data_IF_475405498687
#
_entry.id   IF_475405498687
#
_cell.length_a   1.000
_cell.length_b   1.000
_cell.length_c   1.000
_cell.angle_alpha   90.00
_cell.angle_beta   90.00
_cell.angle_gamma   90.00
#
_symmetry.space_group_name_H-M   'P 1'
#
loop_
_entity.id
_entity.type
_entity.pdbx_description
1 polymer ?
#
# COMPACT_ATOMS: atom_id res chain seq x y z
N UNK A 1 72.04 34.27 -16.82
CA UNK A 1 73.14 33.78 -17.10
C UNK A 1 73.86 33.99 -15.20
N UNK A 2 74.60 32.77 -15.24
CA UNK A 2 73.69 31.65 -14.64
C UNK A 2 74.22 31.04 -12.95
N UNK A 3 73.55 29.74 -12.57
CA UNK A 3 74.19 29.17 -12.19
C UNK A 3 74.52 29.07 -10.50
N UNK A 4 73.79 28.37 -9.87
CA UNK A 4 74.12 27.22 -8.26
C UNK A 4 74.64 27.80 -7.46
N UNK A 5 74.62 27.32 -6.37
CA UNK A 5 73.89 25.82 -5.93
C UNK A 5 73.86 25.78 -4.63
N UNK A 6 73.61 24.98 -3.48
CA UNK A 6 74.01 24.21 -2.64
C UNK A 6 72.78 24.71 -1.23
N UNK A 7 72.52 23.84 -0.36
CA UNK A 7 72.72 23.10 1.19
C UNK A 7 71.60 23.41 1.92
N UNK A 8 71.14 22.27 2.47
CA UNK A 8 71.27 22.34 4.03
C UNK A 8 70.16 22.66 4.74
N UNK A 9 69.09 22.02 4.81
CA UNK A 9 68.84 21.35 6.18
C UNK A 9 68.05 21.90 7.50
N UNK A 10 66.65 21.55 7.68
CA UNK A 10 66.06 21.34 8.49
C UNK A 10 65.33 22.72 9.83
N UNK A 11 64.35 21.82 10.23
CA UNK A 11 63.96 21.68 11.47
C UNK A 11 62.60 22.95 11.53
N UNK A 12 61.47 22.68 11.60
CA UNK A 12 60.51 22.42 12.59
C UNK A 12 59.74 24.10 12.86
N UNK A 13 58.27 23.72 12.28
CA UNK A 13 57.14 23.51 13.64
C UNK A 13 55.93 23.70 12.97
N UNK A 14 54.97 22.78 13.12
CA UNK A 14 53.75 22.60 13.09
C UNK A 14 53.08 23.49 12.67
N UNK A 15 52.41 22.88 11.27
CA UNK A 15 50.90 23.29 11.30
C UNK A 15 49.58 22.08 11.68
N UNK A 16 49.18 22.64 12.46
CA UNK A 16 47.61 21.51 12.66
C UNK A 16 47.27 21.42 11.52
N UNK A 17 47.28 20.00 10.83
CA UNK A 17 45.92 19.62 10.26
C UNK A 17 45.20 18.87 10.50
N UNK A 18 44.26 19.80 11.21
CA UNK A 18 42.52 18.95 12.02
C UNK A 18 42.09 17.99 10.29
N UNK A 19 42.59 16.85 10.29
CA UNK A 19 41.87 16.26 9.25
C UNK A 19 40.61 15.79 10.27
N UNK A 20 39.88 16.22 10.12
CA UNK A 20 38.69 15.93 11.12
C UNK A 20 37.82 14.64 10.29
N UNK A 21 37.90 14.06 9.74
CA UNK A 21 37.07 12.93 9.25
C UNK A 21 35.64 12.83 9.82
N UNK A 22 34.84 13.57 9.47
CA UNK A 22 33.27 13.51 10.06
C UNK A 22 33.19 11.14 9.32
N UNK A 23 33.28 10.79 10.68
CA UNK A 23 32.84 9.48 10.76
C UNK A 23 31.25 9.38 10.42
N UNK A 24 31.08 9.33 9.18
CA UNK A 24 29.72 9.60 8.62
C UNK A 24 29.21 8.19 9.42
N UNK A 25 28.35 8.06 10.55
CA UNK A 25 28.01 6.80 11.01
C UNK A 25 26.98 7.08 9.49
N UNK A 26 26.73 5.81 8.36
CA UNK A 26 25.41 5.60 8.00
C UNK A 26 24.95 4.66 8.65
N UNK A 27 23.82 5.25 9.82
CA UNK A 27 23.25 4.45 10.17
C UNK A 27 22.11 3.85 8.59
N UNK A 28 22.09 2.99 8.01
CA UNK A 28 22.16 2.08 7.38
C UNK A 28 20.57 1.74 8.08
N UNK A 29 19.36 1.82 7.93
CA UNK A 29 18.61 1.04 8.49
C UNK A 29 18.70 0.26 7.60
N UNK A 30 18.63 -1.08 7.80
CA UNK A 30 18.26 -2.70 7.38
C UNK A 30 17.19 -2.96 7.01
N UNK A 31 16.20 -2.30 6.86
CA UNK A 31 14.45 -2.58 6.35
C UNK A 31 15.05 -3.38 5.10
N UNK A 32 14.73 -4.26 5.00
CA UNK A 32 14.28 -5.35 4.15
C UNK A 32 13.88 -4.45 3.09
N UNK A 33 14.06 -4.36 1.45
CA UNK A 33 12.96 -3.88 0.43
C UNK A 33 11.74 -4.34 1.07
N UNK A 34 10.60 -3.81 0.72
CA UNK A 34 9.42 -4.43 0.66
C UNK A 34 9.00 -5.34 -0.41
N UNK A 35 8.68 -6.62 0.31
CA UNK A 35 8.55 -7.29 -0.44
C UNK A 35 7.23 -7.15 -1.85
N UNK A 36 7.86 -8.01 -2.75
CA UNK A 36 6.72 -7.65 -4.45
C UNK A 36 5.33 -7.76 -4.66
N UNK A 37 5.21 -9.02 -4.02
CA UNK A 37 3.85 -9.41 -3.92
C UNK A 37 3.20 -8.29 -2.92
N UNK A 38 3.30 -8.03 -1.65
CA UNK A 38 2.57 -7.35 -0.89
C UNK A 38 2.36 -5.90 -1.82
N UNK A 39 3.59 -5.62 -2.43
CA UNK A 39 3.18 -4.16 -3.26
C UNK A 39 2.21 -4.38 -4.03
N UNK A 40 2.58 -5.45 -4.99
CA UNK A 40 1.68 -5.50 -5.84
C UNK A 40 -0.24 -6.05 -5.63
N UNK A 41 -0.45 -6.85 -4.30
CA UNK A 41 -1.44 -5.99 -3.89
C UNK A 41 -2.00 -4.76 -3.53
N UNK A 42 -1.20 -4.36 -2.93
CA UNK A 42 -1.82 -2.91 -2.69
C UNK A 42 -1.83 -1.82 -3.74
N UNK A 43 -1.07 -2.32 -4.69
CA UNK A 43 -1.00 -1.72 -6.42
C UNK A 43 -2.38 -1.81 -6.89
N UNK A 44 -3.01 -3.41 -6.58
CA UNK A 44 -3.96 -4.10 -7.11
C UNK A 44 -5.46 -3.44 -6.58
N UNK A 45 -5.16 -3.18 -5.23
CA UNK A 45 -6.38 -2.32 -4.54
C UNK A 45 -6.37 -1.02 -4.06
N UNK A 46 -5.45 -0.33 -3.89
CA UNK A 46 -5.43 1.50 -4.17
C UNK A 46 -6.23 1.65 -5.25
N UNK A 47 -6.49 1.32 -6.93
CA UNK A 47 -7.80 2.06 -7.63
C UNK A 47 -9.00 1.86 -7.20
N UNK A 48 -9.53 1.04 -5.89
CA UNK A 48 -10.79 0.77 -5.22
C UNK A 48 -11.21 2.43 -4.69
N UNK A 49 -10.39 3.18 -3.76
CA UNK A 49 -10.62 4.40 -3.26
C UNK A 49 -10.37 5.24 -4.20
N UNK A 50 -10.22 5.75 -5.58
CA UNK A 50 -9.97 6.65 -6.39
C UNK A 50 -11.45 6.68 -6.92
N UNK A 51 -11.60 8.27 -7.10
CA UNK A 51 -13.42 8.75 -7.42
C UNK A 51 -13.82 8.14 -9.07
N UNK A 52 -12.70 7.80 -9.61
CA UNK A 52 -13.08 7.22 -10.87
C UNK A 52 -13.79 5.83 -10.93
N UNK A 53 -13.64 4.90 -9.81
CA UNK A 53 -13.93 3.71 -9.73
C UNK A 53 -15.31 3.72 -8.89
N UNK A 54 -15.26 4.94 -7.32
CA UNK A 54 -15.89 4.85 -6.31
C UNK A 54 -17.14 5.14 -7.23
N UNK A 55 -17.16 6.73 -7.96
CA UNK A 55 -18.44 6.98 -8.58
C UNK A 55 -19.13 5.72 -9.71
N UNK A 56 -18.24 4.40 -9.91
CA UNK A 56 -18.92 3.13 -10.70
C UNK A 56 -19.46 2.32 -9.81
N UNK A 57 -18.84 2.29 -8.33
CA UNK A 57 -19.04 1.61 -7.19
C UNK A 57 -20.65 1.73 -7.36
N UNK A 58 -20.90 0.76 -5.69
CA UNK A 58 -21.77 0.83 -4.63
C UNK A 58 -21.98 1.65 -3.40
N UNK A 59 -20.56 1.84 -3.41
CA UNK A 59 -19.92 2.81 -2.40
C UNK A 59 -20.54 4.45 -1.80
N UNK A 60 -20.80 4.99 -3.26
CA UNK A 60 -21.41 6.54 -2.49
C UNK A 60 -23.19 6.26 -2.96
N UNK A 61 -23.57 5.06 -2.94
CA UNK A 61 -25.14 4.86 -2.77
C UNK A 61 -25.24 4.46 -1.24
N UNK A 62 -24.80 3.91 -0.97
CA UNK A 62 -24.53 3.17 0.58
C UNK A 62 -24.17 4.25 1.95
N UNK A 63 -22.87 4.72 1.11
CA UNK A 63 -22.49 5.95 1.98
C UNK A 63 -22.36 7.22 1.07
N UNK A 64 -23.31 7.95 1.12
CA UNK A 64 -23.50 9.57 0.08
C UNK A 64 -22.36 10.31 0.52
N UNK A 65 -21.66 10.19 1.91
CA UNK A 65 -21.12 11.06 2.91
C UNK A 65 -20.23 10.11 3.39
N UNK A 66 -19.76 9.35 3.17
CA UNK A 66 -18.97 8.22 3.24
C UNK A 66 -17.34 8.78 3.91
N UNK A 67 -16.87 8.20 5.22
CA UNK A 67 -15.23 8.32 5.37
C UNK A 67 -14.56 7.48 4.95
N UNK A 68 -13.56 7.64 5.17
CA UNK A 68 -12.00 6.21 4.86
C UNK A 68 -12.85 4.78 6.04
N UNK A 69 -12.86 5.28 6.91
CA UNK A 69 -13.90 3.92 7.76
C UNK A 69 -15.30 3.50 7.41
N UNK A 70 -15.92 4.23 6.79
CA UNK A 70 -16.66 3.28 5.76
C UNK A 70 -16.51 2.78 4.34
N UNK A 71 -15.56 3.45 3.90
CA UNK A 71 -15.04 2.56 2.42
C UNK A 71 -14.35 1.06 3.41
N UNK A 72 -13.57 1.10 4.40
CA UNK A 72 -13.01 -0.11 4.85
C UNK A 72 -14.25 -1.22 5.33
N UNK A 73 -15.09 -0.72 5.94
CA UNK A 73 -16.29 -1.46 5.97
C UNK A 73 -17.16 -2.09 5.00
N UNK A 74 -16.70 -0.84 3.88
CA UNK A 74 -17.66 -1.70 2.51
C UNK A 74 -16.72 -2.19 1.43
N UNK A 75 -15.65 -2.17 1.81
CA UNK A 75 -14.56 -3.10 1.04
C UNK A 75 -14.32 -4.64 1.19
N UNK A 76 -15.04 -4.81 2.44
CA UNK A 76 -14.56 -6.30 3.23
C UNK A 76 -16.26 -6.69 3.43
N UNK A 77 -17.46 -5.70 2.72
CA UNK A 77 -18.98 -6.58 2.57
C UNK A 77 -18.91 -7.48 1.72
N UNK A 78 -19.95 -7.64 1.51
CA UNK A 78 -20.78 -8.71 0.29
C UNK A 78 -20.51 -7.52 -1.06
N UNK A 79 -20.96 -6.41 -0.90
CA UNK A 79 -20.77 -5.28 -1.95
C UNK A 79 -19.30 -5.15 -2.91
N UNK A 80 -18.94 -4.86 -1.53
CA UNK A 80 -17.26 -4.16 -1.87
C UNK A 80 -16.51 -5.64 -2.41
N UNK A 81 -16.59 -6.66 -1.36
CA UNK A 81 -15.76 -7.78 -2.05
C UNK A 81 -15.93 -8.37 -3.33
N UNK A 82 -17.54 -8.53 -3.55
CA UNK A 82 -17.68 -8.52 -5.57
C UNK A 82 -17.33 -7.56 -6.51
N UNK A 83 -16.52 -6.06 -5.74
CA UNK A 83 -15.68 -5.19 -6.88
C UNK A 83 -14.27 -6.00 -6.70
N UNK A 84 -13.65 -6.38 -5.55
CA UNK A 84 -12.01 -6.67 -6.09
C UNK A 84 -11.62 -7.41 -7.09
N UNK A 85 -10.24 -7.06 -7.57
CA UNK A 85 -9.32 -8.05 -8.36
C UNK A 85 -9.75 -8.68 -8.23
N UNK A 86 -9.58 -9.75 -9.47
CA UNK A 86 -9.63 -11.03 -9.41
C UNK A 86 -8.22 -11.77 -9.45
N UNK A 87 -8.55 -12.44 -8.19
CA UNK A 87 -6.75 -13.64 -8.01
C UNK A 87 -6.87 -14.38 -8.71
N UNK A 88 -5.44 -14.85 -9.24
CA UNK A 88 -4.87 -14.97 -10.39
C UNK A 88 -5.20 -16.93 -10.59
N UNK A 89 -5.28 -17.09 -12.21
CA UNK A 89 -4.39 -18.20 -12.45
C UNK A 89 -3.28 -18.22 -13.69
N UNK A 90 -2.89 -18.47 -14.26
CA UNK A 90 -1.49 -18.60 -14.80
C UNK A 90 -1.72 -18.27 -16.58
N UNK A 91 -3.33 -18.42 -16.69
CA UNK A 91 -3.63 -17.49 -18.08
C UNK A 91 -3.72 -16.31 -17.93
N UNK A 92 -4.33 -15.36 -16.59
CA UNK A 92 -5.00 -14.43 -16.76
C UNK A 92 -4.81 -13.15 -16.55
N UNK A 93 -2.71 -13.01 -16.63
CA UNK A 93 -2.23 -12.08 -16.60
C UNK A 93 -1.69 -11.25 -17.52
N UNK A 94 -1.83 -12.23 -18.60
CA UNK A 94 -0.86 -11.13 -19.72
C UNK A 94 -2.35 -10.27 -20.29
N UNK A 95 -3.58 -10.66 -20.12
CA UNK A 95 -4.63 -9.89 -20.30
C UNK A 95 -5.28 -9.02 -19.71
N UNK A 96 -5.02 -9.12 -18.06
CA UNK A 96 -5.22 -8.04 -17.13
C UNK A 96 -4.06 -6.63 -17.48
N UNK A 97 -2.82 -7.43 -17.78
CA UNK A 97 -1.45 -6.48 -18.20
C UNK A 97 -1.93 -5.52 -19.10
N UNK A 98 -2.60 -6.46 -20.36
CA UNK A 98 -3.14 -5.68 -21.56
C UNK A 98 -4.51 -4.57 -21.22
N UNK A 99 -4.82 -5.16 -20.34
CA UNK A 99 -6.06 -3.86 -19.86
C UNK A 99 -5.71 -2.69 -18.82
N UNK A 100 -4.29 -2.79 -18.33
CA UNK A 100 -3.83 -1.87 -17.47
C UNK A 100 -4.42 -2.21 -15.59
N UNK A 101 -4.93 -3.88 -15.92
CA UNK A 101 -5.09 -3.85 -14.57
C UNK A 101 -3.89 -4.55 -13.67
N UNK A 102 -3.74 -3.93 -12.36
CA UNK A 102 -2.67 -4.68 -11.41
C UNK A 102 -3.65 -6.03 -10.50
N UNK A 103 -3.11 -7.48 -11.03
CA UNK A 103 -4.21 -8.20 -10.57
C UNK A 103 -3.68 -8.53 -8.99
N UNK A 104 -4.68 -9.17 -8.18
CA UNK A 104 -4.29 -9.94 -6.52
C UNK A 104 -3.18 -11.14 -6.66
N UNK A 105 -2.01 -10.58 -5.86
CA UNK A 105 -1.26 -12.19 -5.80
C UNK A 105 -2.26 -12.71 -5.25
N UNK A 106 -2.13 -14.75 -5.37
CA UNK A 106 -2.80 -15.60 -5.35
C UNK A 106 -2.03 -16.00 -3.66
N UNK A 107 -1.00 -15.54 -3.08
CA UNK A 107 -0.53 -15.27 -1.64
C UNK A 107 -0.24 -14.57 -0.67
N UNK A 108 -1.06 -13.57 -0.95
CA UNK A 108 -1.49 -12.65 -0.20
C UNK A 108 -2.86 -12.09 0.41
N UNK A 109 -2.86 -12.51 1.49
CA UNK A 109 -4.65 -12.78 2.36
C UNK A 109 -4.75 -10.88 2.90
N UNK A 110 -6.28 -10.76 2.11
CA UNK A 110 -6.07 -9.40 2.72
C UNK A 110 -7.16 -9.45 4.03
N UNK A 111 -6.83 -8.75 5.21
CA UNK A 111 -7.65 -8.47 6.30
C UNK A 111 -8.13 -6.77 6.75
N UNK A 112 -8.75 -6.87 7.81
CA UNK A 112 -9.98 -5.54 8.02
C UNK A 112 -9.28 -5.07 9.23
N UNK A 113 -9.35 -4.16 9.49
CA UNK A 113 -8.65 -3.48 11.46
C UNK A 113 -7.78 -4.18 11.59
N UNK A 114 -7.38 -5.37 11.82
CA UNK A 114 -6.13 -5.79 12.16
C UNK A 114 -5.68 -7.00 12.00
N UNK A 115 -4.29 -7.64 12.12
CA UNK A 115 -3.80 -8.66 11.45
C UNK A 115 -4.31 -10.29 12.15
N UNK A 116 -4.63 -10.73 11.59
CA UNK A 116 -5.78 -12.01 11.31
C UNK A 116 -4.51 -13.47 10.87
N UNK A 117 -3.93 -13.21 9.80
CA UNK A 117 -2.85 -13.93 9.28
C UNK A 117 -1.39 -14.17 9.44
N UNK A 118 -0.82 -14.52 11.07
CA UNK A 118 0.24 -14.24 11.08
C UNK A 118 1.23 -14.74 10.47
N UNK A 119 0.61 -16.44 10.18
CA UNK A 119 1.76 -17.07 9.01
C UNK A 119 1.74 -17.19 7.37
N UNK A 120 0.98 -15.92 6.83
CA UNK A 120 0.60 -15.78 6.06
C UNK A 120 1.75 -14.31 5.30
N UNK A 121 1.80 -14.35 4.08
CA UNK A 121 2.12 -12.60 3.74
C UNK A 121 0.14 -12.01 3.39
N UNK A 122 0.02 -11.03 3.90
CA UNK A 122 -0.73 -10.27 4.64
C UNK A 122 -0.69 -8.61 4.47
N UNK A 123 -1.93 -8.26 3.90
CA UNK A 123 -2.20 -7.16 3.40
C UNK A 123 -3.76 -6.64 4.56
N UNK A 124 -2.89 -5.70 6.00
CA UNK A 124 -4.30 -5.16 6.68
C UNK A 124 -4.48 -3.80 6.20
N UNK A 125 -5.72 -3.56 5.87
CA UNK A 125 -6.24 -2.33 5.54
C UNK A 125 -7.33 -1.74 6.91
N UNK A 126 -6.69 -0.27 7.35
CA UNK A 126 -7.26 0.18 8.05
C UNK A 126 -8.02 1.85 7.88
N UNK A 127 -8.68 2.32 8.91
CA UNK A 127 -8.71 3.59 8.42
C UNK A 127 -7.72 4.64 9.85
N UNK A 128 -7.04 5.33 9.34
CA UNK A 128 -6.62 6.17 10.66
C UNK A 128 -6.14 7.82 10.01
N UNK A 129 -6.78 8.51 11.20
CA UNK A 129 -6.83 10.31 10.88
C UNK A 129 -7.46 10.91 9.69
N UNK A 130 -8.56 9.80 9.63
CA UNK A 130 -9.12 9.91 7.91
C UNK A 130 -8.79 9.38 6.61
N UNK A 131 -7.63 9.00 6.67
CA UNK A 131 -6.91 8.26 5.30
C UNK A 131 -7.15 6.71 5.54
N UNK A 132 -6.92 5.89 4.46
CA UNK A 132 -7.02 4.91 4.46
C UNK A 132 -5.78 3.73 4.70
N UNK A 133 -5.39 3.56 5.90
CA UNK A 133 -3.61 3.22 5.89
C UNK A 133 -3.71 1.45 5.63
N UNK A 134 -2.54 1.11 4.54
CA UNK A 134 -2.12 -0.57 4.51
C UNK A 134 -1.10 -0.55 5.09
N UNK A 135 -1.24 -1.70 5.43
CA UNK A 135 0.35 -2.67 6.59
C UNK A 135 0.54 -3.95 5.74
N UNK A 136 1.60 -3.79 5.00
CA UNK A 136 1.88 -5.37 4.88
C UNK A 136 2.87 -6.27 5.33
N UNK A 137 2.42 -7.23 6.31
CA UNK A 137 3.29 -8.14 7.14
C UNK A 137 4.10 -9.06 6.41
N UNK A 138 5.15 -9.68 6.55
CA UNK A 138 5.52 -11.22 6.00
C UNK A 138 5.26 -11.90 7.33
N UNK A 139 5.26 -13.38 6.72
CA UNK A 139 5.15 -14.37 7.86
C UNK A 139 6.06 -14.10 8.52
N UNK A 140 5.39 -14.28 10.40
CA UNK A 140 5.95 -14.52 11.81
C UNK A 140 6.37 -12.93 12.02
N UNK A 141 6.15 -12.00 11.09
CA UNK A 141 7.13 -10.60 11.90
C UNK A 141 5.98 -9.70 12.46
N UNK A 142 6.24 -9.30 13.69
CA UNK A 142 5.42 -8.40 14.33
C UNK A 142 5.32 -7.11 13.90
N UNK A 143 6.21 -6.45 13.05
CA UNK A 143 6.37 -5.07 12.72
C UNK A 143 6.02 -5.09 11.13
N UNK A 144 5.10 -4.17 10.46
CA UNK A 144 4.77 -4.13 9.12
C UNK A 144 6.19 -3.96 8.37
N UNK A 145 5.84 -4.75 7.48
CA UNK A 145 7.23 -4.90 6.08
C UNK A 145 7.10 -3.85 5.41
N UNK A 146 6.21 -2.68 5.06
CA UNK A 146 5.95 -1.64 4.79
C UNK A 146 4.29 -1.18 5.29
N UNK A 147 4.47 0.63 5.16
CA UNK A 147 3.03 0.91 5.43
C UNK A 147 3.01 2.26 4.16
N UNK A 148 1.36 2.05 3.93
CA UNK A 148 1.19 2.75 2.54
C UNK A 148 -0.18 3.57 3.16
N UNK A 149 -0.27 4.67 2.82
CA UNK A 149 -1.76 5.57 3.10
C UNK A 149 -1.92 5.92 1.91
N UNK A 150 -3.88 6.11 1.56
CA UNK A 150 -4.40 6.75 0.52
C UNK A 150 -5.50 7.60 0.82
N UNK A 151 -5.87 8.36 0.01
CA UNK A 151 -7.25 9.30 0.27
C UNK A 151 -8.24 8.74 -0.41
N UNK A 152 -9.12 8.66 0.52
CA UNK A 152 -10.34 8.23 -0.05
C UNK A 152 -11.02 9.59 -0.66
N UNK A 153 -11.29 8.74 -2.03
CA UNK A 153 -11.52 9.74 -3.57
C UNK A 153 -13.43 10.45 -3.08
N UNK A 154 -12.87 11.43 -4.02
CA UNK A 154 -14.85 12.02 -3.29
C UNK A 154 -15.75 11.68 -4.43
N UNK A 155 -16.58 10.87 -4.59
CA UNK A 155 -17.20 9.70 -5.72
C UNK A 155 -18.77 10.71 -5.28
N UNK A 156 -19.19 10.92 -7.08
CA UNK A 156 -20.65 11.30 -7.13
C UNK A 156 -21.21 9.76 -8.07
N UNK A 157 -22.10 9.59 -7.19
CA UNK A 157 -22.64 8.29 -7.73
C UNK A 157 -23.04 8.52 -9.56
N UNK A 158 -22.68 7.93 -10.40
CA UNK A 158 -23.11 7.27 -11.66
C UNK A 158 -25.21 7.01 -11.65
N UNK A 159 -25.62 7.78 -12.41
CA UNK A 159 -27.26 7.64 -12.06
C UNK A 159 -27.24 5.88 -13.06
N UNK A 160 -26.40 5.82 -13.61
CA UNK A 160 -26.57 4.31 -14.28
C UNK A 160 -26.35 3.10 -13.36
N UNK A 161 -25.84 3.47 -12.10
CA UNK A 161 -25.26 2.58 -10.90
C UNK A 161 -26.16 2.61 -10.02
N UNK A 162 -26.89 3.38 -9.70
CA UNK A 162 -27.99 3.79 -8.49
C UNK A 162 -29.26 2.85 -8.68
N UNK A 163 -30.16 2.09 -9.47
CA UNK A 163 -30.94 1.28 -9.59
C UNK A 163 -30.52 -0.05 -9.18
N UNK A 164 -29.11 -0.53 -9.95
CA UNK A 164 -28.61 -1.99 -9.72
C UNK A 164 -28.19 -1.83 -8.08
N UNK A 165 -27.63 -1.06 -7.51
CA UNK A 165 -27.13 -0.79 -6.10
C UNK A 165 -28.09 -0.60 -4.70
N UNK A 166 -29.53 -0.08 -5.22
CA UNK A 166 -30.51 0.06 -4.81
C UNK A 166 -31.16 -1.41 -4.24
N UNK A 167 -30.87 -2.15 -5.81
CA UNK A 167 -31.97 -3.03 -5.89
C UNK A 167 -30.94 -4.49 -4.78
N UNK A 168 -29.65 -4.42 -4.90
CA UNK A 168 -28.93 -4.95 -4.04
C UNK A 168 -28.98 -4.80 -2.53
N UNK A 169 -28.66 -3.89 -2.05
CA UNK A 169 -29.35 -2.96 -0.45
C UNK A 169 -30.83 -3.73 -0.22
N UNK A 170 -31.76 -3.44 -1.20
CA UNK A 170 -32.84 -3.81 -0.89
C UNK A 170 -33.30 -5.24 -0.57
N UNK A 171 -32.32 -6.24 -1.48
CA UNK A 171 -32.61 -7.83 -1.18
C UNK A 171 -31.46 -7.87 -0.11
N UNK A 172 -30.76 -7.11 0.62
CA UNK A 172 -30.34 -7.45 2.07
C UNK A 172 -28.79 -8.04 1.48
N UNK A 173 -27.99 -8.11 1.01
CA UNK A 173 -26.61 -7.88 0.22
C UNK A 173 -26.00 -6.79 1.41
N UNK A 174 -26.11 -7.22 2.24
CA UNK A 174 -25.39 -6.21 3.59
C UNK A 174 -24.13 -5.69 3.56
N UNK A 175 -24.21 -4.46 4.11
CA UNK A 175 -22.71 -3.77 4.91
C UNK A 175 -22.36 -4.52 5.88
N UNK A 176 -23.61 -5.47 6.44
CA UNK A 176 -23.40 -6.03 7.59
C UNK A 176 -22.72 -7.30 7.95
N UNK A 177 -21.48 -6.79 8.64
CA UNK A 177 -19.84 -7.46 8.77
C UNK A 177 -20.01 -8.67 9.32
N UNK A 178 -20.80 -9.82 8.86
CA UNK A 178 -20.37 -11.22 9.20
C UNK A 178 -18.85 -11.62 8.49
N UNK A 179 -17.58 -11.49 9.39
CA UNK A 179 -16.93 -11.90 8.97
C UNK A 179 -16.37 -12.71 8.02
N UNK A 180 -16.23 -12.14 6.43
CA UNK A 180 -15.98 -12.95 5.25
C UNK A 180 -15.00 -14.02 5.64
N UNK A 181 -14.95 -15.09 5.59
CA UNK A 181 -13.48 -16.05 6.06
C UNK A 181 -12.40 -15.36 4.65
N UNK A 182 -11.55 -15.86 5.00
CA UNK A 182 -10.21 -15.48 3.90
C UNK A 182 -10.01 -15.95 2.76
N UNK A 183 -10.80 -14.63 1.69
CA UNK A 183 -10.48 -15.26 0.26
C UNK A 183 -8.80 -15.56 -0.07
N UNK A 184 -8.63 -16.49 -0.97
CA UNK A 184 -7.01 -16.94 -1.62
C UNK A 184 -6.51 -16.14 -1.96
#
# INVERSE_FOLDING_TARGET
MPHLALTAMAQSKLSSASCILPLGLVLGSCQSPPDSDLLAANAALAPLSQNRILSQSCFAVAYPNGVAADFVRYLFSDLGSAEWPVAFGEGDVEQMEAMGQVPLPPNVVISAHERQYPDRKELVITAVAGLIQVRGYLPQETEPNFVDEWELGTASTSPEVVPLCESNIDMGLGIDLEPQPPMP
#
